data_IF_358221627163
#
_entry.id   IF_358221627163
#
_cell.length_a   1.000
_cell.length_b   1.000
_cell.length_c   1.000
_cell.angle_alpha   90.00
_cell.angle_beta   90.00
_cell.angle_gamma   90.00
#
_symmetry.space_group_name_H-M   'P 1'
#
loop_
_entity.id
_entity.type
_entity.pdbx_description
1 polymer ?
#
# COMPACT_ATOMS: atom_id res chain seq x y z
N UNK A 1 20.98 -2.80 23.26
CA UNK A 1 19.46 -2.83 23.27
C UNK A 1 19.39 -4.52 23.67
N UNK A 2 20.41 -5.28 22.86
CA UNK A 2 19.98 -7.12 23.10
C UNK A 2 20.07 -6.85 25.02
N UNK A 3 20.93 -6.32 25.57
CA UNK A 3 20.85 -6.01 27.33
C UNK A 3 19.49 -5.83 28.20
N UNK A 4 18.77 -4.97 27.39
CA UNK A 4 17.46 -4.31 27.72
C UNK A 4 16.56 -5.63 27.65
N UNK A 5 15.90 -6.46 26.97
CA UNK A 5 15.28 -7.24 26.78
C UNK A 5 15.72 -9.12 27.24
N UNK A 6 16.43 -8.98 27.99
CA UNK A 6 17.02 -10.54 28.45
C UNK A 6 15.96 -11.31 29.06
N UNK A 7 14.47 -10.59 29.55
CA UNK A 7 13.89 -11.10 30.65
C UNK A 7 12.67 -11.47 30.29
N UNK A 8 12.31 -11.27 28.49
CA UNK A 8 11.08 -11.52 28.22
C UNK A 8 11.46 -12.91 27.24
N UNK A 9 11.09 -13.72 27.79
CA UNK A 9 10.80 -15.19 27.29
C UNK A 9 10.20 -15.11 25.86
N UNK A 10 8.93 -14.37 25.64
CA UNK A 10 8.43 -14.16 24.68
C UNK A 10 8.63 -13.22 23.38
N UNK A 11 9.99 -12.56 23.22
CA UNK A 11 10.51 -11.77 22.70
C UNK A 11 11.58 -11.95 21.91
N UNK A 12 11.61 -12.15 20.55
CA UNK A 12 12.64 -12.49 19.31
C UNK A 12 13.12 -11.35 18.96
N UNK A 13 14.35 -11.19 19.08
CA UNK A 13 15.14 -9.96 18.45
C UNK A 13 15.68 -10.14 17.42
N UNK A 14 15.45 -9.90 16.08
CA UNK A 14 16.31 -10.17 15.08
C UNK A 14 16.84 -8.69 14.47
N UNK A 15 17.85 -8.65 13.63
CA UNK A 15 18.97 -7.87 12.77
C UNK A 15 18.69 -8.12 11.40
N UNK A 16 18.32 -6.85 10.92
CA UNK A 16 18.49 -6.57 9.53
C UNK A 16 17.16 -6.05 8.90
N UNK A 17 17.05 -5.59 7.47
CA UNK A 17 15.33 -5.58 7.01
C UNK A 17 14.45 -5.95 7.28
N UNK A 18 13.40 -5.99 7.41
CA UNK A 18 12.12 -6.59 8.31
C UNK A 18 11.29 -7.60 6.90
N UNK A 19 11.42 -6.56 5.92
CA UNK A 19 10.79 -6.84 4.48
C UNK A 19 11.13 -7.80 4.19
N UNK A 20 12.84 -8.64 4.43
CA UNK A 20 13.43 -9.51 4.08
C UNK A 20 13.10 -10.90 4.68
N UNK A 21 12.37 -10.94 5.87
CA UNK A 21 11.87 -11.52 6.95
C UNK A 21 10.74 -12.69 6.13
N UNK A 22 11.17 -14.12 6.36
CA UNK A 22 9.88 -15.29 6.04
C UNK A 22 9.08 -15.67 7.27
N UNK A 23 9.14 -14.54 7.99
CA UNK A 23 8.22 -15.05 9.07
C UNK A 23 6.65 -14.69 8.96
N UNK A 24 6.08 -15.65 9.51
CA UNK A 24 4.62 -15.65 9.02
C UNK A 24 3.79 -14.40 10.46
N UNK A 25 3.33 -13.76 10.31
CA UNK A 25 2.59 -12.77 11.73
C UNK A 25 1.01 -12.82 11.55
N UNK A 26 0.51 -13.02 12.71
CA UNK A 26 -0.88 -12.42 12.56
C UNK A 26 -1.15 -11.21 12.36
N UNK A 27 -0.43 -9.99 13.43
CA UNK A 27 -0.26 -8.56 13.43
C UNK A 27 1.06 -7.85 12.95
N UNK A 28 0.97 -7.33 12.90
CA UNK A 28 1.91 -6.15 12.05
C UNK A 28 2.21 -4.66 12.78
N UNK A 29 3.00 -4.54 13.25
CA UNK A 29 3.00 -3.02 14.20
C UNK A 29 4.53 -2.33 13.62
N UNK A 30 4.99 -1.24 12.75
CA UNK A 30 5.76 -0.86 12.99
C UNK A 30 5.74 1.14 12.80
N UNK A 31 6.81 1.60 13.42
CA UNK A 31 7.08 2.82 12.86
C UNK A 31 8.01 3.30 11.88
N UNK A 32 7.92 3.15 10.31
CA UNK A 32 8.50 3.16 9.48
C UNK A 32 9.28 4.54 9.06
N UNK A 33 10.58 4.20 8.34
CA UNK A 33 10.75 6.05 7.91
C UNK A 33 9.99 5.82 6.13
N UNK A 34 9.47 7.00 6.44
CA UNK A 34 8.56 7.42 5.80
C UNK A 34 8.75 7.38 3.76
N UNK A 35 10.22 7.37 3.57
CA UNK A 35 10.28 6.73 2.28
C UNK A 35 9.80 5.37 2.14
N UNK A 36 9.85 4.67 3.12
CA UNK A 36 9.50 3.42 2.63
C UNK A 36 8.08 3.24 2.91
N UNK A 37 7.05 4.01 3.04
CA UNK A 37 5.77 3.46 3.18
C UNK A 37 4.69 2.62 2.02
N UNK A 38 5.03 3.70 0.97
CA UNK A 38 4.20 2.80 0.00
C UNK A 38 5.00 1.35 -0.27
N UNK A 39 6.50 0.95 -0.13
CA UNK A 39 6.98 0.02 -0.16
C UNK A 39 6.34 -1.23 0.94
N UNK A 40 6.24 -0.72 1.82
CA UNK A 40 5.79 -1.50 3.06
C UNK A 40 4.13 -2.11 2.72
N UNK A 41 3.29 -0.84 2.20
CA UNK A 41 1.81 -1.00 1.87
C UNK A 41 2.13 -2.34 0.91
N UNK A 42 2.82 -1.82 -0.44
CA UNK A 42 2.71 -3.22 -1.01
C UNK A 42 3.24 -4.33 -0.77
N UNK A 43 4.09 -4.25 0.36
CA UNK A 43 4.80 -5.59 0.69
C UNK A 43 3.67 -6.09 1.19
N UNK A 44 2.97 -5.45 2.35
CA UNK A 44 1.88 -6.33 2.92
C UNK A 44 0.52 -6.58 2.43
N UNK A 45 0.38 -5.84 0.96
CA UNK A 45 -0.62 -6.35 -0.03
C UNK A 45 -0.21 -7.99 -0.20
N UNK A 46 0.98 -8.40 0.03
CA UNK A 46 1.16 -10.17 -0.28
C UNK A 46 1.33 -10.76 0.82
N UNK A 47 1.27 -10.60 1.74
CA UNK A 47 1.54 -11.00 3.16
C UNK A 47 -0.46 -11.50 3.81
N UNK A 48 0.14 -12.78 4.32
CA UNK A 48 -0.92 -13.34 5.08
C UNK A 48 -0.82 -12.17 6.60
N UNK A 49 -2.03 -12.05 6.36
CA UNK A 49 -2.02 -11.43 8.26
C UNK A 49 -3.29 -11.00 8.59
N UNK A 50 -3.60 -10.79 9.95
CA UNK A 50 -5.46 -9.93 10.45
C UNK A 50 -5.45 -8.47 10.08
N UNK A 51 -4.18 -8.01 11.00
CA UNK A 51 -4.24 -6.36 10.96
C UNK A 51 -2.88 -5.88 11.34
N UNK A 52 -2.59 -4.54 10.15
CA UNK A 52 -1.22 -3.84 10.59
C UNK A 52 -1.98 -2.49 10.77
N UNK A 53 -1.04 -1.77 12.02
CA UNK A 53 -1.23 -0.63 12.77
C UNK A 53 0.78 -0.12 12.18
N UNK A 54 0.39 0.96 11.35
CA UNK A 54 1.58 1.68 10.98
C UNK A 54 1.35 3.43 10.92
N UNK A 55 2.45 3.71 11.17
CA UNK A 55 2.80 5.17 11.09
C UNK A 55 3.22 5.30 9.91
N UNK A 56 2.92 6.64 9.44
CA UNK A 56 3.09 7.20 7.89
C UNK A 56 2.87 8.62 7.75
N UNK A 57 3.25 9.31 7.29
CA UNK A 57 2.92 10.61 6.73
C UNK A 57 1.74 11.02 6.27
N UNK A 58 1.16 11.96 6.46
CA UNK A 58 -0.07 12.33 6.75
C UNK A 58 -0.56 12.37 5.19
N UNK A 59 0.09 13.28 4.68
CA UNK A 59 -0.22 13.26 2.72
C UNK A 59 -0.38 11.71 2.29
N UNK A 60 0.76 11.01 3.05
CA UNK A 60 0.56 9.35 2.25
C UNK A 60 -0.72 8.65 2.94
N UNK A 61 -1.18 8.95 4.03
CA UNK A 61 -2.57 8.49 4.40
C UNK A 61 -3.50 9.07 4.20
N UNK A 62 -3.48 10.35 3.54
CA UNK A 62 -4.86 10.64 2.87
C UNK A 62 -4.75 10.53 1.73
N UNK A 63 -3.97 9.91 0.72
CA UNK A 63 -3.74 9.51 -1.03
C UNK A 63 -3.93 8.12 -0.88
N UNK A 64 -3.63 7.35 0.26
CA UNK A 64 -4.67 5.92 0.70
C UNK A 64 -6.39 5.96 0.57
N UNK A 65 -6.47 6.92 1.10
CA UNK A 65 -8.02 7.22 1.05
C UNK A 65 -9.04 7.83 -0.26
N UNK A 66 -8.07 8.51 -0.57
CA UNK A 66 -8.51 9.74 -1.49
C UNK A 66 -9.41 8.31 -3.02
N UNK A 67 -10.71 8.89 -3.01
CA UNK A 67 -11.71 8.40 -3.88
C UNK A 67 -11.97 9.21 -5.01
N UNK A 68 -11.37 10.59 -4.99
CA UNK A 68 -11.66 11.88 -6.63
C UNK A 68 -10.31 11.73 -7.23
N UNK A 69 -9.09 11.10 -6.57
CA UNK A 69 -8.07 11.30 -7.84
C UNK A 69 -7.28 9.52 -7.76
N UNK A 70 -7.58 8.71 -8.32
CA UNK A 70 -6.78 7.57 -7.89
C UNK A 70 -5.59 7.64 -8.23
N UNK A 71 -4.49 6.69 -7.11
CA UNK A 71 -3.49 6.54 -7.59
C UNK A 71 -3.63 4.90 -8.06
N UNK A 72 -2.18 4.66 -8.12
CA UNK A 72 -1.99 3.09 -8.18
C UNK A 72 -2.46 2.58 -6.60
N UNK A 73 -1.40 2.87 -5.32
CA UNK A 73 -1.14 2.47 -4.08
C UNK A 73 -2.77 2.81 -3.39
N UNK A 74 -3.79 3.78 -4.02
CA UNK A 74 -4.75 4.15 -3.23
C UNK A 74 -5.81 2.72 -3.63
N UNK A 75 -5.74 2.55 -5.09
CA UNK A 75 -6.65 1.58 -5.74
C UNK A 75 -6.11 0.18 -4.90
N UNK A 76 -5.26 -0.07 -5.36
CA UNK A 76 -4.19 -1.33 -4.59
C UNK A 76 -4.68 -1.82 -2.92
N UNK A 77 -4.29 -0.56 -2.05
CA UNK A 77 -4.87 -0.74 -0.57
C UNK A 77 -6.33 -1.05 -0.64
N UNK A 78 -7.05 -0.21 -1.32
CA UNK A 78 -8.81 -0.29 -0.58
C UNK A 78 -9.07 -1.77 -1.93
N UNK A 79 -8.27 -2.05 -2.14
CA UNK A 79 -8.97 -3.19 -2.78
C UNK A 79 -8.50 -4.30 -2.04
N UNK A 80 -7.28 -4.54 -1.16
CA UNK A 80 -6.09 -5.44 -0.04
C UNK A 80 -7.10 -5.26 1.12
N UNK A 81 -7.37 -3.90 1.79
CA UNK A 81 -7.85 -3.38 2.99
C UNK A 81 -8.45 -3.27 3.41
N UNK A 82 -9.19 -2.99 4.52
CA UNK A 82 -10.03 -1.73 5.09
C UNK A 82 -9.02 -1.22 5.36
N UNK A 83 -9.31 0.61 5.53
CA UNK A 83 -7.86 1.28 6.17
C UNK A 83 -8.72 2.34 7.11
N UNK A 84 -8.65 2.02 8.14
CA UNK A 84 -8.94 3.15 9.26
C UNK A 84 -8.02 3.80 9.84
N UNK A 85 -8.47 5.29 10.02
CA UNK A 85 -7.61 6.16 10.87
C UNK A 85 -7.65 6.41 11.48
N UNK A 86 -6.67 6.34 12.97
CA UNK A 86 -6.61 5.95 14.64
C UNK A 86 -6.19 7.26 15.05
N UNK A 87 -5.37 7.76 14.63
CA UNK A 87 -5.01 9.12 15.32
C UNK A 87 -3.85 9.83 14.58
N UNK A 88 -3.98 11.25 14.36
CA UNK A 88 -2.65 12.22 14.09
C UNK A 88 -1.89 12.75 15.12
N UNK A 89 -0.70 12.38 14.75
CA UNK A 89 0.50 12.80 15.75
C UNK A 89 1.46 13.98 15.01
N UNK A 90 1.54 15.11 15.65
CA UNK A 90 1.95 16.64 15.40
C UNK A 90 3.74 15.78 15.23
N UNK A 91 4.10 16.59 14.33
CA UNK A 91 5.66 16.51 14.23
C UNK A 91 6.30 17.20 15.67
N UNK A 92 5.97 18.14 16.16
CA UNK A 92 6.64 18.30 17.34
C UNK A 92 6.71 17.44 18.26
N UNK A 93 6.20 16.10 18.52
CA UNK A 93 5.92 15.05 19.45
C UNK A 93 7.21 13.97 18.48
N UNK A 94 8.26 14.84 17.76
CA UNK A 94 9.44 13.53 17.55
C UNK A 94 10.57 14.50 17.74
N UNK A 95 11.87 13.99 17.56
CA UNK A 95 13.29 14.58 17.76
C UNK A 95 14.31 13.30 17.08
N UNK A 96 14.74 13.58 16.09
CA UNK A 96 14.35 15.35 15.60
C UNK A 96 13.20 16.07 14.66
N UNK A 97 13.19 16.77 14.80
CA UNK A 97 11.51 17.11 14.27
C UNK A 97 11.25 16.79 12.60
N UNK A 98 10.49 16.27 12.35
CA UNK A 98 10.55 16.02 10.97
C UNK A 98 9.93 17.35 10.31
N UNK A 99 9.38 17.20 9.07
CA UNK A 99 9.25 18.46 8.12
C UNK A 99 7.96 18.09 7.95
N UNK A 100 6.75 17.00 8.33
CA UNK A 100 5.33 16.80 8.45
C UNK A 100 4.49 16.45 9.30
N UNK A 101 3.38 16.45 9.71
CA UNK A 101 2.85 15.53 10.75
C UNK A 101 2.64 13.97 9.72
N UNK A 102 2.31 13.38 11.06
CA UNK A 102 2.22 11.75 10.57
C UNK A 102 0.56 11.14 11.28
N UNK A 103 0.20 10.04 10.68
CA UNK A 103 -1.05 9.52 11.02
C UNK A 103 -0.43 7.96 11.73
N UNK A 104 -1.16 7.46 12.04
CA UNK A 104 -1.30 5.79 12.40
C UNK A 104 -2.36 5.53 11.95
N UNK A 105 -2.62 4.57 11.30
CA UNK A 105 -3.90 3.61 10.54
C UNK A 105 -3.69 2.00 10.50
N UNK A 106 -4.64 1.61 10.57
CA UNK A 106 -5.18 0.50 11.11
C UNK A 106 -5.11 -0.08 9.45
N UNK A 107 -4.82 -1.03 9.26
CA UNK A 107 -4.88 -1.72 7.68
C UNK A 107 -5.53 -3.16 7.91
N UNK A 108 -6.80 -3.27 8.01
CA UNK A 108 -8.02 -4.76 8.29
C UNK A 108 -7.59 -5.57 6.90
N UNK A 109 -7.16 -6.78 6.75
CA UNK A 109 -6.78 -7.52 5.63
C UNK A 109 -8.42 -7.74 5.02
N UNK A 110 -8.41 -7.54 3.68
CA UNK A 110 -9.31 -8.06 2.87
C UNK A 110 -9.30 -9.41 2.30
N UNK A 111 -7.79 -9.20 1.55
CA UNK A 111 -7.45 -10.20 0.39
C UNK A 111 -6.34 -10.01 0.43
N UNK A 112 -5.45 -11.39 -0.25
CA UNK A 112 -3.71 -11.39 -0.53
C UNK A 112 -3.57 -11.09 -1.87
N UNK A 113 -3.41 -10.17 -2.82
CA UNK A 113 -2.94 -9.62 -3.73
C UNK A 113 -1.80 -10.36 -4.27
N UNK A 114 -1.59 -10.49 -5.50
CA UNK A 114 -0.48 -11.48 -6.08
C UNK A 114 0.66 -9.99 -6.40
N UNK A 115 1.73 -10.08 -6.47
CA UNK A 115 2.88 -9.46 -6.98
C UNK A 115 2.96 -8.86 -8.50
N UNK A 116 2.47 -10.23 -9.09
CA UNK A 116 1.77 -9.90 -10.84
C UNK A 116 0.69 -8.55 -10.69
N UNK A 117 -0.74 -8.55 -9.81
CA UNK A 117 -1.41 -7.49 -9.68
C UNK A 117 -1.00 -6.27 -9.48
N UNK A 118 0.03 -6.28 -8.70
CA UNK A 118 0.40 -4.65 -8.12
C UNK A 118 1.43 -4.27 -8.94
N UNK A 119 1.86 -5.46 -9.83
CA UNK A 119 2.93 -4.60 -11.10
C UNK A 119 2.13 -4.25 -12.00
N UNK A 120 0.93 -5.33 -12.39
CA UNK A 120 0.19 -5.10 -13.73
C UNK A 120 -0.51 -3.60 -13.22
N UNK A 121 -1.11 -3.49 -11.90
CA UNK A 121 -1.94 -1.64 -11.69
C UNK A 121 -1.02 -0.72 -11.69
N UNK A 122 0.29 -0.85 -11.32
CA UNK A 122 1.50 0.29 -10.88
C UNK A 122 1.83 0.46 -12.86
N UNK A 123 2.10 -0.19 -13.66
CA UNK A 123 2.14 -0.48 -14.97
C UNK A 123 1.13 0.43 -15.88
N UNK A 124 -0.61 0.18 -15.44
CA UNK A 124 -1.66 0.82 -15.95
C UNK A 124 -1.35 2.41 -15.87
N UNK A 125 -1.22 2.63 -14.38
CA UNK A 125 -1.05 3.93 -14.22
C UNK A 125 0.40 4.93 -14.62
N UNK A 126 1.11 3.89 -14.98
CA UNK A 126 2.62 4.88 -15.73
C UNK A 126 2.04 5.73 -16.76
N UNK A 127 0.90 4.97 -17.82
CA UNK A 127 -0.41 5.99 -18.72
C UNK A 127 -0.98 6.54 -18.67
N UNK A 128 -1.46 6.82 -17.27
CA UNK A 128 -2.66 7.64 -16.63
C UNK A 128 -3.40 8.72 -17.35
N UNK A 129 -2.48 9.46 -18.61
CA UNK A 129 -2.70 10.81 -19.49
C UNK A 129 -3.14 10.24 -20.52
N UNK A 130 -3.22 8.75 -20.88
CA UNK A 130 -3.55 8.04 -21.99
C UNK A 130 -5.85 7.94 -21.45
N UNK A 131 -5.98 7.59 -23.01
CA UNK A 131 -7.40 6.91 -23.06
C UNK A 131 -7.18 5.54 -22.64
N UNK A 132 -8.68 5.03 -21.93
CA UNK A 132 -8.34 3.42 -21.95
C UNK A 132 -7.67 2.43 -23.34
N UNK A 133 -8.43 2.96 -24.38
CA UNK A 133 -8.30 2.38 -25.49
C UNK A 133 -6.72 2.44 -25.61
N UNK A 134 -6.22 3.75 -25.62
CA UNK A 134 -4.17 3.49 -25.73
C UNK A 134 -3.85 3.18 -24.16
N UNK A 135 -3.88 2.95 -23.04
CA UNK A 135 -3.57 2.12 -22.19
C UNK A 135 -3.65 0.91 -22.59
N UNK A 136 -5.44 -0.01 -23.25
CA UNK A 136 -4.66 -1.21 -23.71
C UNK A 136 -4.29 -1.68 -24.49
N UNK A 137 -3.92 -1.18 -25.36
CA UNK A 137 -3.28 -1.18 -26.83
C UNK A 137 -1.90 -1.41 -26.24
N UNK A 138 -1.49 -0.33 -25.51
CA UNK A 138 0.12 -0.96 -24.70
C UNK A 138 0.11 -2.17 -23.97
N UNK A 139 -0.94 -3.12 -23.98
CA UNK A 139 -0.79 -4.81 -22.97
C UNK A 139 -1.72 -5.44 -24.38
N UNK A 140 -1.63 -4.98 -25.87
CA UNK A 140 -2.07 -5.99 -26.96
C UNK A 140 -3.11 -6.10 -26.88
N UNK A 141 -4.38 -5.53 -26.27
CA UNK A 141 -5.98 -5.52 -25.62
C UNK A 141 -6.24 -4.52 -26.75
N UNK A 142 -7.63 -4.68 -27.32
CA UNK A 142 -8.61 -3.66 -28.23
C UNK A 142 -9.78 -3.35 -26.96
N UNK A 143 -9.91 -1.72 -27.70
CA UNK A 143 -10.90 -1.30 -26.56
C UNK A 143 -11.43 0.29 -27.49
N UNK A 144 -12.41 0.71 -27.59
CA UNK A 144 -13.04 1.33 -28.11
C UNK A 144 -13.37 2.90 -27.08
N UNK A 145 -13.00 2.64 -25.67
CA UNK A 145 -13.14 3.74 -24.76
C UNK A 145 -12.46 4.27 -24.96
N UNK A 146 -13.04 5.83 -24.68
CA UNK A 146 -12.42 6.82 -24.54
C UNK A 146 -12.06 7.79 -23.29
N UNK A 147 -12.32 6.59 -22.35
CA UNK A 147 -12.51 7.03 -20.71
C UNK A 147 -10.89 7.23 -20.49
N UNK A 148 -10.93 8.06 -19.64
CA UNK A 148 -9.66 7.81 -18.71
C UNK A 148 -9.45 7.15 -17.36
N UNK A 149 -8.54 6.78 -16.70
CA UNK A 149 -8.26 6.24 -15.55
C UNK A 149 -9.15 6.98 -14.54
N UNK A 150 -9.13 8.59 -13.99
CA UNK A 150 -9.89 8.85 -13.49
C UNK A 150 -11.49 9.03 -13.19
N UNK A 151 -11.46 8.64 -14.38
CA UNK A 151 -13.38 8.49 -14.94
C UNK A 151 -13.95 7.07 -14.59
N UNK A 152 -12.86 6.10 -14.04
CA UNK A 152 -13.02 4.84 -13.86
C UNK A 152 -12.77 4.21 -11.53
N UNK A 153 -14.09 3.98 -11.53
CA UNK A 153 -14.01 3.19 -10.41
C UNK A 153 -12.37 2.45 -9.88
N UNK A 154 -12.12 2.16 -8.88
CA UNK A 154 -11.07 1.50 -8.11
C UNK A 154 -10.95 -0.12 -9.07
N UNK A 155 -12.35 -0.61 -8.48
CA UNK A 155 -12.85 -2.17 -8.87
C UNK A 155 -12.55 -2.26 -10.11
N UNK A 156 -12.83 -1.14 -11.14
CA UNK A 156 -13.04 -1.04 -12.75
C UNK A 156 -11.72 -1.50 -13.04
N UNK A 157 -10.73 -0.28 -12.60
CA UNK A 157 -8.93 -0.53 -12.87
C UNK A 157 -8.58 -1.68 -12.42
N UNK A 158 -8.72 -2.38 -10.86
CA UNK A 158 -8.69 -3.96 -10.71
C UNK A 158 -9.33 -4.82 -11.76
N UNK A 159 -10.54 -4.87 -12.27
CA UNK A 159 -10.41 -6.09 -13.28
C UNK A 159 -10.02 -5.41 -14.55
N UNK A 160 -9.81 -4.65 -14.93
CA UNK A 160 -8.68 -4.17 -16.24
C UNK A 160 -7.53 -4.77 -15.88
N UNK A 161 -6.83 -4.57 -15.07
CA UNK A 161 -5.51 -5.38 -14.58
C UNK A 161 -5.75 -6.74 -14.58
N UNK A 162 -6.85 -7.12 -14.06
CA UNK A 162 -7.02 -8.69 -14.27
C UNK A 162 -7.15 -9.31 -15.59
N UNK A 163 -7.62 -8.48 -16.32
CA UNK A 163 -8.17 -8.83 -17.95
C UNK A 163 -6.58 -8.95 -18.62
N UNK A 164 -5.48 -8.26 -18.34
CA UNK A 164 -4.59 -8.20 -18.89
C UNK A 164 -3.42 -8.98 -18.55
N UNK A 165 -3.90 -9.65 -17.32
CA UNK A 165 -2.99 -10.62 -16.67
C UNK A 165 -3.41 -11.77 -17.74
N UNK A 166 -4.59 -12.04 -17.70
CA UNK A 166 -5.30 -13.42 -18.31
C UNK A 166 -5.37 -13.57 -19.95
N UNK A 167 -4.90 -12.05 -20.89
CA UNK A 167 -4.15 -11.75 -22.11
C UNK A 167 -3.17 -12.54 -22.08
#
# INVERSE_FOLDING_TARGET
>A
MKSNFHDYSNLVLEYGDGFNSDHNFSIFVSNLPYSKSRFAVEWLLQKKFSRAVIMVQKEFSEKLSSNEKHKAISVLANYGFRIKFLMNVKKSNFFPIPKVDSTVILLEKKKVISKVLISTVNRVFSYRRKTLQNILKQFGLNSTSKKRLDELSGDEIIKIAQKIIRS
#
